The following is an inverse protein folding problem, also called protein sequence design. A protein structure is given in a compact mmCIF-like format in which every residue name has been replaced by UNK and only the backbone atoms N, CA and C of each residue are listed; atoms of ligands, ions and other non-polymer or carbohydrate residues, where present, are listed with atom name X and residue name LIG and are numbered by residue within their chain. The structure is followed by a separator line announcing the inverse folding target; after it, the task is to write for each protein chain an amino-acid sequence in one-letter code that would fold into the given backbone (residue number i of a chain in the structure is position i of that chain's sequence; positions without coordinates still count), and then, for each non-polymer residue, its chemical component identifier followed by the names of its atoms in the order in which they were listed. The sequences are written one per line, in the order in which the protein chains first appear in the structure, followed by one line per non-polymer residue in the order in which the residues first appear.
data_IF_330051526114
#
_entry.id   IF_330051526114
#
_cell.length_a   1.000
_cell.length_b   1.000
_cell.length_c   1.000
_cell.angle_alpha   90.00
_cell.angle_beta   90.00
_cell.angle_gamma   90.00
#
_symmetry.space_group_name_H-M   'P 1'
#
loop_
_entity.id
_entity.type
_entity.pdbx_description
1 polymer ?
#
# COMPACT_ATOMS: atom_id res chain seq x y z
N UNK A 1 -3.83 28.21 -16.49
CA UNK A 1 -1.94 28.78 -17.12
C UNK A 1 -1.12 28.49 -16.07
N UNK A 2 -0.50 27.40 -15.96
CA UNK A 2 0.36 27.06 -15.31
C UNK A 2 1.63 26.56 -15.67
N UNK A 3 2.64 27.69 -15.24
CA UNK A 3 3.85 27.88 -15.73
C UNK A 3 4.55 26.45 -15.82
N UNK A 4 4.84 26.29 -16.70
CA UNK A 4 6.03 24.77 -17.26
C UNK A 4 7.37 25.71 -17.27
N UNK A 5 8.10 25.76 -16.36
CA UNK A 5 9.65 25.92 -16.61
C UNK A 5 10.35 25.45 -16.19
N UNK A 6 11.47 24.49 -17.07
CA UNK A 6 12.48 24.38 -16.99
C UNK A 6 13.52 23.67 -15.78
N UNK A 7 12.64 22.36 -15.79
CA UNK A 7 14.18 21.52 -15.52
C UNK A 7 15.33 21.14 -16.32
N UNK A 8 16.63 21.26 -15.83
CA UNK A 8 17.70 21.09 -16.63
C UNK A 8 17.87 19.76 -16.97
N UNK A 9 17.75 19.52 -18.65
CA UNK A 9 17.85 18.13 -18.97
C UNK A 9 19.55 17.81 -19.33
N UNK A 10 19.98 17.53 -17.89
CA UNK A 10 21.41 16.97 -17.42
C UNK A 10 20.84 16.07 -17.50
N UNK A 11 21.46 14.76 -18.60
CA UNK A 11 21.97 13.76 -18.86
C UNK A 11 21.71 12.44 -17.40
N UNK A 12 20.08 12.57 -17.42
CA UNK A 12 19.48 11.25 -16.57
C UNK A 12 20.08 10.14 -17.02
N UNK A 13 20.42 9.55 -18.12
CA UNK A 13 21.09 8.54 -18.43
C UNK A 13 22.36 7.88 -17.79
N UNK A 14 23.39 8.92 -17.85
CA UNK A 14 24.58 9.11 -17.36
C UNK A 14 24.62 8.93 -16.02
N UNK A 15 23.84 9.25 -15.45
CA UNK A 15 23.47 9.27 -13.64
C UNK A 15 23.31 7.11 -13.23
N UNK A 16 22.10 7.19 -13.98
CA UNK A 16 22.03 5.56 -13.95
C UNK A 16 23.14 4.62 -14.07
N UNK A 17 23.74 4.92 -15.04
CA UNK A 17 24.73 3.96 -15.56
C UNK A 17 25.56 4.07 -14.28
N UNK A 18 25.94 5.32 -13.70
CA UNK A 18 26.81 5.49 -12.56
C UNK A 18 26.41 4.26 -11.62
N UNK A 19 25.44 4.95 -10.83
CA UNK A 19 24.75 3.84 -10.12
C UNK A 19 24.54 2.10 -10.07
N UNK A 20 24.45 1.89 -11.70
CA UNK A 20 24.93 0.36 -11.75
C UNK A 20 26.50 -0.34 -11.58
N UNK A 21 27.22 1.22 -11.59
CA UNK A 21 28.45 0.38 -11.74
C UNK A 21 28.85 0.37 -10.54
N UNK A 22 28.46 1.46 -10.11
CA UNK A 22 28.93 1.17 -7.90
C UNK A 22 28.13 0.44 -7.50
N UNK A 23 26.95 -0.13 -7.73
CA UNK A 23 26.24 -1.19 -7.09
C UNK A 23 26.18 -2.49 -7.71
N UNK A 24 27.14 -2.72 -9.07
CA UNK A 24 27.89 -4.09 -9.31
C UNK A 24 28.98 -4.37 -8.65
N UNK A 25 30.02 -3.42 -8.20
CA UNK A 25 31.03 -3.45 -7.19
C UNK A 25 30.81 -3.90 -6.00
N UNK A 26 29.78 -3.23 -5.41
CA UNK A 26 29.20 -3.58 -4.44
C UNK A 26 28.72 -4.89 -4.09
N UNK A 27 28.32 -5.55 -5.25
CA UNK A 27 27.45 -6.89 -5.27
C UNK A 27 28.91 -8.20 -5.31
N UNK A 28 29.40 -7.96 -6.11
CA UNK A 28 30.89 -8.45 -6.11
C UNK A 28 31.53 -8.33 -5.03
N UNK A 29 31.89 -7.60 -4.15
CA UNK A 29 32.24 -7.78 -2.95
C UNK A 29 31.47 -8.71 -2.24
N UNK A 30 30.31 -8.69 -2.23
CA UNK A 30 29.27 -9.02 -1.05
C UNK A 30 29.34 -10.54 -1.39
N UNK A 31 29.66 -10.74 -2.67
CA UNK A 31 29.19 -12.32 -3.24
C UNK A 31 30.21 -13.31 -2.74
N UNK A 32 31.22 -13.10 -2.13
CA UNK A 32 32.30 -14.21 -1.99
C UNK A 32 31.46 -15.23 -0.61
N UNK A 33 30.75 -16.12 -1.02
CA UNK A 33 30.20 -17.39 -0.06
C UNK A 33 29.01 -17.72 -0.53
N UNK A 34 28.55 -18.03 -1.91
CA UNK A 34 27.65 -19.51 -1.30
C UNK A 34 27.09 -20.68 -2.04
N UNK A 35 27.17 -22.27 -1.91
CA UNK A 35 26.66 -23.01 -2.72
C UNK A 35 25.76 -23.78 -1.49
N UNK A 36 24.90 -24.21 -2.11
CA UNK A 36 24.38 -26.00 -2.25
C UNK A 36 22.94 -25.92 -2.29
N UNK A 37 22.86 -26.94 -2.53
CA UNK A 37 21.39 -27.65 -3.30
C UNK A 37 20.25 -28.39 -2.79
N UNK A 38 18.92 -27.38 -2.61
CA UNK A 38 17.86 -28.06 -2.37
C UNK A 38 16.91 -27.22 -3.19
N UNK A 39 17.32 -27.11 -4.47
CA UNK A 39 17.56 -25.97 -5.14
C UNK A 39 16.25 -24.50 -5.54
N UNK A 40 15.07 -24.92 -5.89
CA UNK A 40 14.57 -24.50 -6.73
C UNK A 40 13.38 -23.85 -6.45
N UNK A 41 12.85 -24.72 -5.46
CA UNK A 41 11.67 -24.04 -3.62
C UNK A 41 12.13 -22.81 -3.22
N UNK A 42 13.78 -23.14 -2.57
CA UNK A 42 14.22 -22.45 -1.81
C UNK A 42 14.75 -20.93 -2.38
N UNK A 43 15.37 -21.35 -4.11
CA UNK A 43 15.59 -19.63 -5.06
C UNK A 43 14.25 -18.71 -5.29
N UNK A 44 13.17 -19.57 -4.79
CA UNK A 44 12.31 -18.67 -5.29
C UNK A 44 11.61 -18.00 -4.26
N UNK A 45 12.64 -18.39 -2.87
CA UNK A 45 12.10 -17.50 -1.84
C UNK A 45 12.72 -16.20 -1.57
N UNK A 46 12.92 -15.31 -1.12
CA UNK A 46 13.47 -13.84 -0.31
C UNK A 46 14.98 -14.61 0.44
N UNK A 47 16.09 -14.15 -0.12
CA UNK A 47 17.20 -14.45 0.78
C UNK A 47 17.20 -14.71 2.51
N UNK A 48 16.42 -14.17 3.17
CA UNK A 48 16.36 -14.42 4.69
C UNK A 48 15.86 -15.52 4.77
N UNK A 49 14.66 -15.67 3.83
CA UNK A 49 13.91 -17.30 4.26
C UNK A 49 14.37 -18.39 3.53
N UNK A 50 15.55 -18.05 3.04
CA UNK A 50 16.32 -18.74 2.19
C UNK A 50 17.75 -19.49 3.59
N UNK A 51 18.09 -18.83 3.85
CA UNK A 51 18.93 -18.69 5.01
C UNK A 51 18.51 -19.59 6.04
N UNK A 52 17.08 -19.13 6.60
CA UNK A 52 16.18 -19.77 7.92
C UNK A 52 16.29 -21.28 7.27
N UNK A 53 15.38 -21.75 5.86
CA UNK A 53 15.41 -23.19 5.38
C UNK A 53 16.67 -23.62 5.46
N UNK A 54 17.99 -23.22 4.67
CA UNK A 54 19.31 -23.63 4.92
C UNK A 54 19.43 -24.14 6.07
N UNK A 55 19.74 -23.38 6.96
CA UNK A 55 19.71 -23.79 8.63
C UNK A 55 19.10 -24.76 8.95
N UNK A 56 18.00 -24.58 8.74
CA UNK A 56 17.08 -25.74 9.74
C UNK A 56 17.67 -26.99 8.60
N UNK A 57 17.32 -27.29 7.43
CA UNK A 57 18.04 -28.30 6.92
C UNK A 57 19.62 -28.96 7.35
N UNK A 58 20.60 -27.81 7.81
CA UNK A 58 21.84 -28.07 8.38
C UNK A 58 21.82 -28.64 9.60
N UNK A 59 20.93 -28.38 10.53
CA UNK A 59 20.21 -28.83 11.36
C UNK A 59 20.04 -30.30 11.93
N UNK A 60 18.82 -30.55 10.68
CA UNK A 60 18.39 -31.36 10.48
C UNK A 60 19.81 -33.13 9.43
N UNK A 61 20.07 -32.35 9.36
CA UNK A 61 21.52 -33.03 8.64
C UNK A 61 22.36 -33.76 9.32
N UNK A 62 22.92 -32.85 10.34
CA UNK A 62 23.55 -32.81 11.75
C UNK A 62 23.03 -33.77 12.38
N UNK A 63 21.93 -33.44 12.84
CA UNK A 63 20.95 -34.33 13.68
C UNK A 63 20.90 -36.03 13.64
N UNK A 64 20.69 -36.43 12.13
CA UNK A 64 20.46 -37.28 11.17
C UNK A 64 21.66 -38.04 11.11
N UNK A 65 23.15 -37.51 10.63
CA UNK A 65 24.02 -37.88 10.47
C UNK A 65 24.22 -39.16 10.76
N UNK A 66 24.58 -40.47 9.99
CA UNK A 66 24.89 -41.75 10.17
C UNK A 66 23.59 -42.27 10.91
N UNK A 67 22.96 -42.04 10.84
CA UNK A 67 21.71 -42.39 12.32
C UNK A 67 20.52 -43.16 10.68
N UNK A 68 20.49 -42.95 9.78
CA UNK A 68 19.52 -43.35 8.27
C UNK A 68 20.78 -43.13 7.49
N UNK A 69 19.85 -43.84 6.19
CA UNK A 69 20.71 -43.79 4.65
C UNK A 69 21.03 -42.44 4.06
N UNK A 70 21.58 -42.21 3.15
CA UNK A 70 21.76 -41.00 2.24
C UNK A 70 20.11 -41.03 1.29
N UNK A 71 19.70 -41.62 1.22
CA UNK A 71 18.32 -41.95 0.62
C UNK A 71 17.41 -41.01 1.40
N UNK A 72 17.08 -42.49 2.55
CA UNK A 72 16.39 -42.14 3.80
C UNK A 72 16.67 -40.19 4.14
N UNK A 73 17.26 -39.72 4.63
CA UNK A 73 18.12 -38.77 4.82
C UNK A 73 17.64 -37.26 3.61
N UNK A 74 17.54 -37.69 2.41
CA UNK A 74 17.35 -36.68 1.23
C UNK A 74 15.60 -36.73 0.60
N UNK A 75 15.17 -38.03 1.28
CA UNK A 75 13.58 -37.82 1.44
C UNK A 75 13.28 -36.93 2.60
N UNK A 76 13.33 -37.00 3.96
CA UNK A 76 13.56 -36.32 4.80
C UNK A 76 13.71 -35.22 4.65
N UNK A 77 14.90 -34.62 4.20
CA UNK A 77 14.96 -33.12 3.94
C UNK A 77 14.25 -32.67 2.99
N UNK A 78 13.63 -33.50 2.01
CA UNK A 78 12.42 -32.60 0.81
C UNK A 78 11.10 -32.25 2.06
N UNK A 79 10.89 -33.32 2.40
CA UNK A 79 9.74 -33.16 3.23
C UNK A 79 9.69 -31.98 4.23
N UNK A 80 10.89 -31.69 4.90
CA UNK A 80 11.26 -31.14 5.72
C UNK A 80 11.07 -29.45 5.62
N UNK A 81 12.05 -29.24 4.15
CA UNK A 81 11.67 -28.61 3.29
C UNK A 81 10.55 -27.57 2.89
N UNK A 82 9.52 -28.84 2.32
CA UNK A 82 8.49 -28.26 2.02
C UNK A 82 7.72 -27.87 3.14
N UNK A 83 7.57 -28.40 4.41
CA UNK A 83 6.92 -28.15 5.04
C UNK A 83 7.74 -26.73 5.95
N UNK A 84 8.85 -26.62 6.16
CA UNK A 84 9.24 -25.35 6.87
C UNK A 84 9.10 -23.98 5.92
N UNK A 85 9.34 -24.42 4.67
CA UNK A 85 8.70 -23.39 3.67
C UNK A 85 7.48 -22.82 3.84
N UNK A 86 6.72 -23.41 3.82
CA UNK A 86 5.15 -23.59 3.94
C UNK A 86 4.80 -22.75 5.09
N UNK A 87 5.64 -23.06 6.26
CA UNK A 87 5.75 -23.00 8.16
C UNK A 87 6.41 -20.83 7.88
N UNK A 88 6.83 -20.77 7.39
CA UNK A 88 7.74 -19.57 7.36
C UNK A 88 7.03 -18.63 6.37
N UNK A 89 6.06 -19.21 5.40
CA UNK A 89 5.54 -18.49 4.36
C UNK A 89 4.30 -17.77 5.14
N UNK A 90 3.41 -18.64 5.51
CA UNK A 90 2.52 -18.42 6.65
C UNK A 90 2.65 -17.38 7.67
N UNK A 91 4.00 -17.67 8.34
CA UNK A 91 4.27 -16.42 9.65
C UNK A 91 3.97 -15.22 8.75
N UNK A 92 4.07 -14.85 7.10
CA UNK A 92 4.64 -13.67 7.02
C UNK A 92 2.93 -13.29 5.89
N UNK A 93 1.75 -14.06 6.76
CA UNK A 93 0.14 -13.69 5.84
C UNK A 93 0.08 -12.92 6.52
N UNK A 94 -1.21 -11.97 6.71
CA UNK A 94 -1.85 -11.25 7.55
C UNK A 94 -3.09 -12.26 7.45
N UNK A 95 -3.08 -12.94 8.50
CA UNK A 95 -4.30 -13.53 8.68
C UNK A 95 -6.04 -13.20 8.77
N UNK A 96 -6.03 -11.90 8.63
CA UNK A 96 -7.22 -11.12 8.33
C UNK A 96 -7.51 -10.83 7.58
N UNK A 97 -6.96 -10.56 6.57
CA UNK A 97 -7.09 -10.91 4.72
C UNK A 97 -6.60 -12.01 3.71
N UNK A 98 -5.94 -13.18 4.26
CA UNK A 98 -5.58 -13.68 3.58
C UNK A 98 -4.40 -13.57 2.46
N UNK A 99 -3.77 -12.03 2.74
CA UNK A 99 -2.39 -11.70 1.97
C UNK A 99 -0.70 -11.47 2.51
N UNK A 100 0.00 -10.88 1.69
CA UNK A 100 1.31 -11.11 2.40
C UNK A 100 1.45 -9.46 3.68
N UNK A 101 1.64 -9.94 4.52
CA UNK A 101 1.94 -9.06 5.56
C UNK A 101 3.41 -7.73 5.08
N UNK A 102 3.27 -6.57 5.61
CA UNK A 102 4.38 -5.83 5.13
C UNK A 102 5.95 -6.25 5.39
N UNK A 103 6.27 -7.26 6.22
CA UNK A 103 7.66 -7.81 6.41
C UNK A 103 8.10 -8.50 4.97
N UNK A 104 6.57 -9.35 4.60
CA UNK A 104 6.77 -10.44 3.52
C UNK A 104 7.11 -9.38 2.06
N UNK A 105 6.36 -7.80 2.01
CA UNK A 105 6.81 -6.98 0.98
C UNK A 105 7.72 -6.49 0.60
N UNK A 106 8.47 -6.29 2.06
CA UNK A 106 9.90 -5.51 1.74
C UNK A 106 11.08 -7.51 1.55
N UNK A 107 10.75 -8.30 2.01
CA UNK A 107 11.40 -9.35 1.08
C UNK A 107 11.48 -9.69 -0.22
N UNK A 108 10.05 -9.56 -0.94
CA UNK A 108 10.06 -9.27 -1.99
C UNK A 108 10.46 -8.28 -3.15
N UNK A 109 10.41 -7.09 -2.47
CA UNK A 109 11.13 -5.96 -3.12
C UNK A 109 12.30 -6.04 -2.94
N UNK A 110 13.39 -6.95 -1.92
CA UNK A 110 14.60 -6.92 -1.54
C UNK A 110 14.94 -8.00 -2.91
N UNK A 111 14.03 -8.89 -3.19
CA UNK A 111 14.72 -10.09 -4.22
C UNK A 111 14.67 -9.09 -5.36
N UNK A 112 13.18 -8.68 -5.73
CA UNK A 112 12.49 -7.98 -7.06
C UNK A 112 13.47 -7.25 -7.28
N UNK A 113 13.94 -6.08 -6.80
CA UNK A 113 15.42 -5.14 -6.92
C UNK A 113 16.38 -6.06 -7.40
N UNK A 114 17.33 -6.78 -6.42
CA UNK A 114 18.19 -7.65 -5.82
C UNK A 114 18.12 -8.42 -7.91
N UNK A 115 16.92 -8.86 -8.14
CA UNK A 115 17.08 -9.30 -9.36
C UNK A 115 16.95 -8.50 -10.93
N UNK A 116 16.12 -7.48 -10.70
CA UNK A 116 16.67 -6.19 -11.96
C UNK A 116 17.69 -5.78 -11.68
N UNK A 117 18.35 -5.62 -11.00
CA UNK A 117 19.80 -5.30 -10.75
C UNK A 117 21.14 -6.28 -11.28
N UNK A 118 20.55 -7.33 -11.20
CA UNK A 118 21.84 -8.76 -11.77
C UNK A 118 21.54 -8.87 -13.52
N UNK A 119 20.51 -8.38 -13.26
CA UNK A 119 19.82 -9.03 -15.17
C UNK A 119 20.18 -7.53 -16.15
N UNK A 120 20.27 -6.46 -15.34
CA UNK A 120 20.23 -5.50 -15.89
C UNK A 120 22.40 -5.42 -15.76
N UNK A 121 22.82 -5.82 -14.86
CA UNK A 121 24.44 -6.55 -14.53
C UNK A 121 24.85 -7.60 -15.88
N UNK A 122 23.80 -8.14 -17.03
CA UNK A 122 24.05 -9.04 -17.36
C UNK A 122 23.95 -8.64 -19.07
N UNK A 123 22.87 -7.39 -19.07
CA UNK A 123 22.30 -7.16 -19.74
C UNK A 123 23.72 -6.19 -20.59
N UNK A 124 24.07 -6.38 -22.34
CA UNK A 124 24.63 -5.22 -22.63
C UNK A 124 24.32 -3.73 -23.17
N UNK A 125 23.26 -3.78 -22.83
CA UNK A 125 22.73 -2.08 -22.71
C UNK A 125 21.56 -1.72 -20.95
N UNK A 126 22.89 -1.05 -20.35
CA UNK A 126 22.48 -0.72 -19.04
C UNK A 126 21.48 0.19 -19.53
N UNK A 127 21.10 0.68 -20.33
CA UNK A 127 19.85 1.57 -20.08
C UNK A 127 18.76 0.99 -20.30
N UNK A 128 18.28 -0.21 -20.36
CA UNK A 128 17.38 -1.00 -20.08
C UNK A 128 16.79 -1.80 -19.35
N UNK A 129 16.20 -0.87 -18.37
CA UNK A 129 15.49 -2.19 -16.81
C UNK A 129 14.75 -3.12 -17.58
N UNK A 130 14.74 -4.10 -17.00
CA UNK A 130 14.40 -5.46 -17.37
C UNK A 130 13.14 -5.63 -16.89
N UNK A 131 12.78 -5.05 -15.57
CA UNK A 131 11.79 -5.25 -14.66
C UNK A 131 11.31 -3.88 -13.94
N UNK A 132 10.22 -2.91 -14.86
CA UNK A 132 9.56 -1.98 -14.21
C UNK A 132 8.95 -2.13 -12.78
N UNK A 133 9.55 -1.86 -11.31
CA UNK A 133 9.09 -2.83 -10.35
C UNK A 133 7.90 -1.26 -10.29
N UNK A 134 6.77 -1.12 -9.78
CA UNK A 134 5.96 0.45 -9.37
C UNK A 134 5.50 -0.69 -8.00
N UNK A 135 5.16 0.24 -6.73
CA UNK A 135 4.59 0.26 -5.76
C UNK A 135 3.49 0.85 -5.82
N UNK A 136 2.42 0.62 -5.37
CA UNK A 136 1.32 1.41 -4.98
C UNK A 136 0.77 2.00 -3.79
N UNK A 137 0.58 2.42 -2.81
CA UNK A 137 0.41 2.31 -1.48
C UNK A 137 -0.59 2.95 -1.26
N UNK A 138 -1.55 2.32 -0.48
CA UNK A 138 -3.39 2.99 0.08
C UNK A 138 -3.47 2.56 1.42
N UNK A 139 -4.23 4.27 1.43
CA UNK A 139 -4.65 4.18 2.63
C UNK A 139 -6.07 4.13 2.49
N UNK A 140 -6.64 3.22 3.72
CA UNK A 140 -8.02 3.04 3.60
C UNK A 140 -8.53 4.13 4.17
N UNK A 141 -9.68 4.70 3.58
CA UNK A 141 -10.61 5.76 4.06
C UNK A 141 -11.72 5.53 4.94
N UNK A 142 -12.33 5.69 6.01
CA UNK A 142 -13.38 5.31 6.75
C UNK A 142 -13.53 4.32 7.66
N UNK A 143 -12.22 3.75 8.00
CA UNK A 143 -12.18 2.39 8.98
C UNK A 143 -12.59 2.53 10.24
N UNK A 144 -12.29 4.13 10.82
CA UNK A 144 -12.99 4.59 12.15
C UNK A 144 -14.60 5.10 11.79
N UNK A 145 -15.10 5.52 11.10
CA UNK A 145 -16.22 5.54 10.96
C UNK A 145 -17.02 4.69 11.34
N UNK A 146 -16.70 3.53 10.51
CA UNK A 146 -17.47 2.24 10.91
C UNK A 146 -16.79 1.23 11.94
N UNK A 147 -16.19 1.12 12.42
CA UNK A 147 -15.70 0.52 13.49
C UNK A 147 -16.65 1.41 14.72
N UNK A 148 -16.72 2.97 14.69
CA UNK A 148 -17.47 3.83 15.65
C UNK A 148 -18.93 3.77 15.63
N UNK A 149 -19.41 3.70 13.82
CA UNK A 149 -20.82 3.60 14.39
C UNK A 149 -21.53 2.34 14.25
N UNK A 150 -20.71 1.36 13.75
CA UNK A 150 -21.51 -0.22 13.71
C UNK A 150 -21.77 -0.77 15.03
N UNK A 151 -22.86 -1.68 15.10
CA UNK A 151 -22.99 -2.15 16.75
C UNK A 151 -21.79 -2.71 17.23
N UNK A 152 -21.25 -3.37 15.72
CA UNK A 152 -20.15 -4.73 15.85
C UNK A 152 -18.74 -4.36 16.00
N UNK A 153 -19.00 -3.03 15.94
CA UNK A 153 -17.22 -2.15 16.23
C UNK A 153 -16.44 -2.51 15.41
N UNK A 154 -15.09 -3.02 15.99
CA UNK A 154 -13.96 -3.18 15.36
C UNK A 154 -14.07 -4.67 14.27
N UNK A 155 -15.28 -5.43 14.37
CA UNK A 155 -15.56 -6.57 13.97
C UNK A 155 -16.09 -6.01 12.66
N UNK A 156 -16.76 -4.96 11.95
CA UNK A 156 -17.01 -4.14 11.03
C UNK A 156 -16.32 -3.41 10.74
N UNK A 157 -15.31 -3.06 11.59
CA UNK A 157 -13.90 -2.56 10.37
C UNK A 157 -12.55 -3.95 9.96
N UNK A 158 -12.91 -5.20 10.70
CA UNK A 158 -12.21 -6.03 9.68
C UNK A 158 -12.87 -6.79 8.80
N UNK A 159 -14.27 -6.98 8.44
CA UNK A 159 -15.00 -6.71 6.96
C UNK A 159 -14.74 -6.03 6.51
N UNK A 160 -14.91 -4.47 6.74
CA UNK A 160 -14.45 -3.49 5.64
C UNK A 160 -12.84 -3.86 5.03
N UNK A 161 -12.01 -3.86 5.57
CA UNK A 161 -10.73 -4.06 5.33
C UNK A 161 -10.97 -5.44 4.44
N UNK A 162 -11.29 -6.50 4.70
CA UNK A 162 -11.17 -8.02 4.26
C UNK A 162 -11.87 -7.75 2.76
N UNK A 163 -13.01 -6.93 2.70
CA UNK A 163 -13.70 -6.29 1.26
C UNK A 163 -13.05 -6.06 0.31
N UNK A 164 -12.39 -4.62 1.10
CA UNK A 164 -11.18 -3.81 0.23
C UNK A 164 -9.92 -5.05 -0.08
N UNK A 165 -9.44 -5.76 0.70
CA UNK A 165 -8.34 -6.35 0.44
C UNK A 165 -8.35 -7.64 -0.72
N UNK A 166 -10.05 -7.87 -0.97
CA UNK A 166 -10.40 -8.88 -1.93
C UNK A 166 -10.59 -8.18 -3.00
N UNK A 167 -10.93 -6.98 -3.01
CA UNK A 167 -10.87 -6.16 -4.24
C UNK A 167 -9.90 -6.14 -5.08
N UNK A 168 -8.51 -5.68 -4.05
CA UNK A 168 -7.00 -5.64 -4.06
C UNK A 168 -6.59 -6.77 -5.15
N UNK A 169 -6.74 -7.97 -4.12
CA UNK A 169 -6.11 -9.26 -4.67
C UNK A 169 -7.02 -9.66 -5.99
N UNK A 170 -8.59 -9.70 -5.97
CA UNK A 170 -9.05 -10.76 -6.70
C UNK A 170 -10.41 -9.69 -7.79
N UNK A 171 -10.37 -8.64 -7.59
CA UNK A 171 -10.86 -7.24 -8.55
C UNK A 171 -10.88 -7.51 -9.90
N UNK A 172 -11.24 -6.23 -10.58
CA UNK A 172 -11.38 -6.58 -12.33
C UNK A 172 -10.01 -6.05 -12.07
N UNK A 173 -9.76 -5.31 -11.87
CA UNK A 173 -8.50 -4.64 -12.19
C UNK A 173 -7.24 -5.38 -11.66
N UNK A 174 -6.84 -5.96 -10.51
CA UNK A 174 -5.79 -7.05 -10.67
C UNK A 174 -6.20 -8.24 -11.47
N UNK A 175 -7.32 -8.49 -12.12
CA UNK A 175 -7.34 -9.69 -13.58
C UNK A 175 -7.25 -9.31 -14.22
N UNK A 176 -7.39 -7.92 -14.95
CA UNK A 176 -7.35 -7.22 -16.09
C UNK A 176 -5.41 -7.32 -16.35
N UNK A 177 -4.84 -6.74 -14.96
CA UNK A 177 -3.09 -7.05 -15.05
C UNK A 177 -2.84 -7.73 -15.62
N UNK A 178 -3.14 -8.97 -14.60
CA UNK A 178 -2.75 -10.24 -14.88
C UNK A 178 -2.88 -10.80 -16.10
N UNK A 179 -3.99 -10.54 -16.76
CA UNK A 179 -4.43 -10.70 -18.62
C UNK A 179 -3.46 -9.90 -19.14
N UNK A 180 -2.65 -9.20 -18.63
CA UNK A 180 -1.69 -8.42 -19.84
C UNK A 180 -0.19 -8.71 -19.22
N UNK A 181 -0.18 -10.07 -18.24
CA UNK A 181 1.34 -10.68 -18.32
C UNK A 181 2.20 -9.56 -16.58
N UNK A 182 0.98 -8.30 -15.85
CA UNK A 182 1.55 -7.96 -14.93
C UNK A 182 1.12 -9.02 -13.77
N UNK A 183 1.72 -9.28 -12.92
CA UNK A 183 1.59 -9.91 -11.57
C UNK A 183 1.78 -8.94 -10.76
N UNK A 184 0.82 -8.90 -9.55
CA UNK A 184 0.40 -8.16 -8.65
C UNK A 184 0.39 -8.86 -7.37
N UNK A 185 1.77 -8.28 -6.87
CA UNK A 185 1.80 -8.79 -5.24
C UNK A 185 0.95 -7.85 -4.33
N UNK A 186 -0.09 -8.09 -3.84
CA UNK A 186 -0.82 -7.53 -2.93
C UNK A 186 -0.53 -8.10 -1.46
N UNK A 187 -0.41 -6.93 -0.27
CA UNK A 187 0.25 -7.09 0.82
C UNK A 187 -0.77 -6.19 2.04
N UNK A 188 -0.43 -6.16 3.03
CA UNK A 188 -1.28 -5.34 4.35
C UNK A 188 -0.12 -4.75 4.98
N UNK A 189 -0.60 -3.42 5.12
CA UNK A 189 0.60 -2.39 5.42
C UNK A 189 0.35 -3.07 7.45
N UNK A 190 0.00 -1.53 8.51
CA UNK A 190 -0.01 -1.33 9.37
C UNK A 190 -1.20 -0.73 9.41
N UNK A 191 -2.23 -1.67 10.18
CA UNK A 191 -3.88 -0.85 10.52
C UNK A 191 -4.56 -1.23 9.32
N UNK A 192 -4.95 -0.03 8.22
CA UNK A 192 -5.61 0.40 7.42
C UNK A 192 -5.35 0.83 6.05
N UNK A 193 -4.02 0.26 6.25
CA UNK A 193 -3.11 0.16 4.61
C UNK A 193 -2.69 -0.99 3.87
N UNK A 194 -2.65 -0.60 2.65
CA UNK A 194 -2.27 -1.67 1.76
C UNK A 194 -1.12 -1.34 0.59
N UNK A 195 -0.43 -2.47 -0.08
CA UNK A 195 0.15 -2.18 -0.70
C UNK A 195 0.00 -3.09 -2.26
N UNK A 196 0.23 -2.90 -3.05
CA UNK A 196 0.25 -3.36 -4.22
C UNK A 196 1.86 -3.24 -5.24
N UNK A 197 2.81 -4.09 -5.28
CA UNK A 197 3.69 -4.43 -5.90
C UNK A 197 3.52 -5.23 -7.18
N UNK A 198 3.77 -3.91 -8.72
CA UNK A 198 3.48 -4.34 -9.87
C UNK A 198 5.00 -5.09 -10.56
N UNK A 199 4.68 -6.10 -10.92
CA UNK A 199 5.69 -6.35 -11.31
C UNK A 199 5.44 -7.19 -13.00
N UNK A 200 5.94 -6.80 -14.31
CA UNK A 200 6.66 -6.94 -15.53
C UNK A 200 7.01 -8.54 -15.35
N UNK A 201 6.04 -9.28 -16.47
CA UNK A 201 6.49 -10.62 -16.16
C UNK A 201 7.65 -10.84 -17.61
N UNK A 202 6.98 -10.29 -18.81
CA UNK A 202 7.13 -10.13 -19.88
C UNK A 202 8.41 -9.76 -20.36
N UNK A 203 9.51 -10.20 -20.89
CA UNK A 203 10.65 -9.96 -21.22
C UNK A 203 10.53 -8.95 -22.42
N UNK A 204 11.25 -7.98 -22.16
CA UNK A 204 10.72 -6.34 -23.36
C UNK A 204 10.42 -5.64 -24.44
N UNK A 205 10.53 -7.31 -25.43
CA UNK A 205 10.42 -7.45 -26.42
C UNK A 205 9.17 -7.26 -26.92
N UNK A 206 7.97 -7.36 -26.47
CA UNK A 206 6.72 -7.28 -26.28
C UNK A 206 5.88 -6.24 -25.76
N UNK A 207 6.05 -4.77 -26.38
CA UNK A 207 5.32 -3.33 -25.86
C UNK A 207 5.65 -2.85 -24.51
N UNK A 208 6.70 -1.89 -24.69
CA UNK A 208 7.07 -0.92 -23.56
C UNK A 208 5.98 -0.12 -23.39
N UNK A 209 4.41 0.10 -23.34
CA UNK A 209 3.56 1.06 -23.32
C UNK A 209 2.66 1.18 -22.53
N UNK A 210 2.14 -0.53 -21.77
CA UNK A 210 1.32 -0.43 -20.90
C UNK A 210 1.20 -0.40 -19.78
N UNK A 211 2.78 -1.00 -19.04
CA UNK A 211 2.87 -0.02 -17.20
C UNK A 211 3.19 1.74 -17.35
N UNK A 212 3.42 2.07 -18.18
CA UNK A 212 3.78 3.73 -18.14
C UNK A 212 3.03 4.46 -17.76
N UNK A 213 1.54 4.29 -17.69
CA UNK A 213 0.52 4.89 -16.77
C UNK A 213 -0.11 4.29 -14.99
N UNK A 214 0.73 4.38 -14.18
CA UNK A 214 0.16 4.09 -12.64
C UNK A 214 -1.12 4.94 -12.84
N UNK A 215 -1.09 6.11 -13.28
CA UNK A 215 -2.59 7.14 -12.99
C UNK A 215 -3.99 6.09 -12.86
N UNK A 216 -3.99 5.46 -14.09
CA UNK A 216 -5.16 4.77 -14.38
C UNK A 216 -5.39 3.90 -14.12
N UNK A 217 -4.46 2.82 -13.83
CA UNK A 217 -4.41 1.63 -12.68
C UNK A 217 -5.20 2.04 -11.11
N UNK A 218 -4.80 3.33 -10.70
CA UNK A 218 -5.08 3.61 -9.32
C UNK A 218 -6.18 4.23 -9.26
N UNK A 219 -6.58 5.11 -10.64
CA UNK A 219 -8.29 5.20 -10.24
C UNK A 219 -9.08 3.94 -10.70
N UNK A 220 -8.50 2.78 -11.21
CA UNK A 220 -9.91 1.75 -11.42
C UNK A 220 -9.96 1.07 -10.34
N UNK A 221 -8.61 0.89 -9.13
CA UNK A 221 -8.55 0.26 -8.04
C UNK A 221 -9.81 1.26 -6.96
N UNK A 222 -9.28 2.52 -7.77
CA UNK A 222 -10.25 3.51 -6.74
C UNK A 222 -11.92 3.74 -7.18
N UNK A 223 -11.96 3.12 -8.90
CA UNK A 223 -13.81 3.24 -8.45
C UNK A 223 -14.09 1.61 -8.22
N UNK A 224 -13.18 0.82 -8.31
CA UNK A 224 -13.84 -0.22 -8.13
C UNK A 224 -14.36 -0.50 -6.50
N UNK A 225 -13.27 -0.12 -5.39
CA UNK A 225 -13.78 0.11 -4.25
C UNK A 225 -14.59 1.17 -3.64
N UNK A 226 -14.80 2.32 -4.85
CA UNK A 226 -15.92 3.01 -4.58
C UNK A 226 -17.25 2.48 -4.61
N UNK A 227 -17.79 1.64 -5.69
CA UNK A 227 -18.45 0.96 -6.15
C UNK A 227 -18.99 -0.35 -5.33
N UNK A 228 -18.27 -0.69 -4.12
CA UNK A 228 -18.18 -1.77 -3.20
C UNK A 228 -19.48 -1.40 -2.01
N UNK A 229 -20.74 -2.21 -2.51
CA UNK A 229 -21.78 -2.19 -1.14
C UNK A 229 -21.21 -2.31 0.29
N UNK A 230 -21.14 -1.08 1.01
CA UNK A 230 -20.73 -1.41 2.32
C UNK A 230 -21.98 -1.00 3.39
N UNK A 231 -22.97 -0.54 2.72
CA UNK A 231 -24.19 -0.18 3.53
C UNK A 231 -24.79 -1.37 4.76
N UNK A 232 -24.45 -2.43 4.65
CA UNK A 232 -24.62 -3.39 6.05
C UNK A 232 -23.84 -3.24 7.06
N UNK A 233 -22.54 -2.20 6.48
CA UNK A 233 -21.31 -1.98 7.63
C UNK A 233 -21.89 -1.03 8.86
N UNK A 234 -22.57 0.04 8.05
CA UNK A 234 -23.43 0.93 8.84
C UNK A 234 -24.89 1.15 8.64
N UNK A 235 -25.75 0.92 9.29
CA UNK A 235 -26.80 0.79 8.76
C UNK A 235 -27.52 2.60 9.60
N UNK A 236 -27.97 3.23 8.65
CA UNK A 236 -27.89 4.52 8.79
C UNK A 236 -29.32 4.61 9.20
N UNK A 237 -30.15 3.72 9.66
CA UNK A 237 -31.51 3.37 10.13
C UNK A 237 -31.74 3.02 10.95
N UNK A 238 -30.47 2.73 12.19
CA UNK A 238 -30.36 1.91 12.73
C UNK A 238 -30.11 3.20 14.26
N UNK A 239 -31.51 2.84 15.29
CA UNK A 239 -31.54 3.86 16.74
C UNK A 239 -30.50 4.35 17.10
N UNK A 240 -29.07 3.77 17.26
CA UNK A 240 -28.25 3.72 17.67
C UNK A 240 -26.90 4.57 16.64
N UNK A 241 -27.18 4.15 15.87
CA UNK A 241 -25.93 5.16 14.39
C UNK A 241 -27.29 6.22 14.65
N UNK A 242 -28.16 6.80 14.87
CA UNK A 242 -28.89 8.15 14.79
C UNK A 242 -28.95 8.89 15.37
N UNK A 243 -29.04 7.70 16.83
CA UNK A 243 -28.50 8.84 17.97
C UNK A 243 -26.96 9.28 17.91
N UNK A 244 -26.21 8.18 17.66
CA UNK A 244 -24.65 9.13 17.71
C UNK A 244 -24.36 9.84 16.48
N UNK A 245 -25.10 10.15 15.13
CA UNK A 245 -25.71 11.37 14.59
C UNK A 245 -26.45 12.05 14.72
N UNK A 246 -26.93 12.24 16.05
CA UNK A 246 -27.94 13.48 16.54
C UNK A 246 -27.47 14.76 15.87
N UNK A 247 -28.21 15.37 15.31
CA UNK A 247 -28.47 16.72 14.53
C UNK A 247 -27.96 16.65 12.95
N UNK A 248 -27.36 15.44 12.87
CA UNK A 248 -26.88 15.53 11.40
C UNK A 248 -28.13 15.04 10.48
N UNK A 249 -28.39 15.78 9.28
CA UNK A 249 -29.36 15.58 8.24
C UNK A 249 -28.67 14.22 7.60
N UNK A 250 -29.35 13.19 7.57
CA UNK A 250 -28.42 12.10 6.74
C UNK A 250 -29.56 12.18 5.24
N UNK A 251 -28.41 12.43 4.13
CA UNK A 251 -28.66 12.34 2.67
C UNK A 251 -30.31 11.03 2.55
N UNK A 252 -31.49 11.34 1.71
CA UNK A 252 -32.22 10.45 1.58
C UNK A 252 -31.68 9.11 0.55
N UNK A 253 -31.71 7.56 1.32
CA UNK A 253 -30.93 6.44 0.26
C UNK A 253 -29.24 6.56 0.34
N UNK A 254 -28.99 7.38 1.98
CA UNK A 254 -26.99 7.38 1.32
C UNK A 254 -26.73 6.14 2.08
N UNK A 255 -26.01 5.46 1.28
CA UNK A 255 -25.34 4.18 1.40
C UNK A 255 -23.89 4.25 1.61
N UNK A 256 -23.54 3.79 3.12
CA UNK A 256 -21.74 4.00 2.66
C UNK A 256 -21.35 3.20 1.67
N UNK A 257 -19.88 3.61 0.83
CA UNK A 257 -19.57 2.97 0.21
C UNK A 257 -17.92 2.99 0.62
N UNK A 258 -16.87 2.11 -0.12
CA UNK A 258 -15.81 1.86 0.27
C UNK A 258 -14.83 3.40 -0.66
N UNK A 259 -14.08 3.41 0.11
CA UNK A 259 -13.14 4.50 -0.23
C UNK A 259 -11.20 4.19 0.12
N UNK A 260 -10.67 4.69 -0.92
CA UNK A 260 -9.02 4.43 -0.67
C UNK A 260 -8.69 6.02 -1.24
N UNK A 261 -7.20 6.73 -0.65
CA UNK A 261 -6.72 6.98 -1.02
C UNK A 261 -5.23 5.89 -1.04
N UNK A 262 -4.74 6.88 -2.55
CA UNK A 262 -3.59 5.80 -2.85
C UNK A 262 -2.19 6.66 -3.74
N UNK A 263 -1.17 6.24 -3.18
CA UNK A 263 0.37 6.98 -4.33
C UNK A 263 0.76 6.19 -4.98
N UNK A 264 1.65 6.21 -5.95
CA UNK A 264 2.28 5.72 -6.17
C UNK A 264 4.24 5.74 -6.65
N UNK A 265 4.99 5.06 -6.85
CA UNK A 265 6.05 5.10 -7.17
C UNK A 265 6.42 4.05 -8.02
N UNK A 266 7.69 4.29 -8.69
CA UNK A 266 8.66 2.72 -9.34
C UNK A 266 10.02 2.97 -8.92
N UNK A 267 10.34 2.39 -9.31
CA UNK A 267 11.82 1.86 -9.31
C UNK A 267 12.50 2.83 -9.95
N UNK A 268 12.42 3.21 -11.44
CA UNK A 268 12.87 4.13 -12.49
C UNK A 268 13.23 5.52 -11.77
N UNK A 269 12.24 5.68 -11.28
CA UNK A 269 12.02 7.48 -10.77
C UNK A 269 12.77 7.46 -9.89
N UNK A 270 13.22 6.41 -8.75
CA UNK A 270 13.54 6.40 -7.73
C UNK A 270 14.93 6.57 -8.14
N UNK A 271 16.07 5.58 -8.69
CA UNK A 271 17.04 5.39 -9.00
C UNK A 271 17.43 6.79 -10.37
N UNK A 272 16.47 7.26 -10.89
CA UNK A 272 17.16 8.87 -11.66
C UNK A 272 17.60 9.47 -10.36
N UNK A 273 17.04 9.68 -9.38
CA UNK A 273 17.96 10.19 -8.30
C UNK A 273 18.14 9.98 -6.70
N UNK A 274 18.64 8.43 -7.26
CA UNK A 274 19.21 7.96 -5.76
C UNK A 274 20.89 8.39 -5.66
N UNK A 275 21.62 8.28 -4.70
CA UNK A 275 23.12 8.57 -4.54
C UNK A 275 23.85 7.22 -3.61
N UNK A 276 24.39 6.17 -4.53
CA UNK A 276 24.77 5.17 -3.75
C UNK A 276 25.91 5.39 -2.53
N UNK A 277 25.89 5.53 -1.47
CA UNK A 277 26.39 5.42 -0.33
C UNK A 277 27.56 4.16 -0.64
N UNK A 278 28.94 4.76 -0.78
CA UNK A 278 30.12 4.04 -0.58
C UNK A 278 30.41 3.39 0.61
N UNK A 279 30.39 3.79 1.67
CA UNK A 279 29.92 3.10 3.22
C UNK A 279 29.39 2.11 3.42
N UNK A 280 28.37 2.30 2.62
CA UNK A 280 27.53 0.79 2.90
C UNK A 280 27.57 -0.39 2.01
N UNK A 281 27.35 -1.39 2.29
CA UNK A 281 27.03 -2.31 1.27
C UNK A 281 26.24 -2.80 0.77
N UNK A 282 26.24 -3.33 -0.41
CA UNK A 282 25.08 -3.73 -1.75
C UNK A 282 23.82 -3.75 -0.81
N UNK A 283 23.30 -4.54 0.28
CA UNK A 283 21.91 -5.02 0.91
C UNK A 283 21.13 -3.58 1.33
N UNK A 284 22.45 -2.59 1.94
CA UNK A 284 22.11 -1.55 2.84
C UNK A 284 21.48 -0.23 1.70
N UNK A 285 22.31 -0.42 0.59
CA UNK A 285 21.98 0.54 -0.94
C UNK A 285 20.36 0.11 -1.25
N UNK A 286 20.18 -1.01 -1.18
CA UNK A 286 18.87 -2.08 -1.69
C UNK A 286 17.92 -1.81 -0.95
N UNK A 287 18.41 -1.97 0.28
CA UNK A 287 17.11 -1.34 1.49
C UNK A 287 16.85 0.47 1.74
N UNK A 288 17.63 1.31 1.29
CA UNK A 288 17.38 2.38 0.92
C UNK A 288 16.98 2.96 -0.42
N UNK A 289 17.21 2.11 -1.31
CA UNK A 289 16.27 2.44 -2.34
C UNK A 289 14.52 2.05 -2.44
N UNK A 290 14.55 0.61 -1.47
CA UNK A 290 13.33 -0.06 -1.03
C UNK A 290 12.64 1.42 -0.05
N UNK A 291 13.11 2.11 1.05
CA UNK A 291 12.42 3.10 1.59
C UNK A 291 12.23 3.97 0.24
N UNK A 292 12.90 4.81 -0.21
CA UNK A 292 12.60 5.83 -1.11
C UNK A 292 11.45 5.42 -2.11
N UNK A 293 11.16 4.17 -2.58
CA UNK A 293 10.33 4.10 -2.96
C UNK A 293 9.07 3.90 -2.53
N UNK A 294 8.29 3.02 -0.86
CA UNK A 294 7.76 3.21 0.06
C UNK A 294 7.31 5.01 0.18
N UNK A 295 8.08 5.78 0.60
CA UNK A 295 8.36 6.57 0.58
C UNK A 295 7.69 8.29 0.01
N UNK A 296 8.36 7.66 -1.35
CA UNK A 296 7.63 8.96 -2.43
C UNK A 296 6.33 8.28 -2.98
N UNK A 297 5.77 6.89 -2.70
CA UNK A 297 4.51 6.33 -2.64
C UNK A 297 3.48 6.86 -1.75
N UNK A 298 3.67 7.24 -0.63
CA UNK A 298 3.68 7.99 0.41
C UNK A 298 3.33 9.20 0.50
N UNK A 299 4.12 9.65 0.21
CA UNK A 299 4.14 11.23 -0.29
C UNK A 299 2.71 11.74 -0.88
N UNK A 300 2.80 10.88 -1.82
CA UNK A 300 2.04 11.01 -2.97
C UNK A 300 0.48 10.69 -2.62
N UNK A 301 0.21 9.55 -2.09
CA UNK A 301 -0.72 9.16 -1.45
C UNK A 301 -1.51 10.24 -0.32
N UNK A 302 -0.67 10.90 0.39
CA UNK A 302 -0.78 11.85 1.53
C UNK A 302 -1.79 12.99 1.11
N UNK A 303 -0.95 13.56 -0.22
CA UNK A 303 -1.34 14.56 -1.28
C UNK A 303 -2.56 14.43 -1.92
N UNK A 304 -2.88 13.10 -2.91
CA UNK A 304 -4.26 12.47 -3.12
C UNK A 304 -5.57 11.96 -2.21
N UNK A 305 -4.93 11.44 -0.81
CA UNK A 305 -5.89 11.74 0.52
C UNK A 305 -6.67 13.25 0.79
N UNK A 306 -5.75 14.28 0.62
CA UNK A 306 -5.91 15.38 0.92
C UNK A 306 -6.75 16.56 -0.40
N UNK A 307 -6.50 16.26 -1.36
CA UNK A 307 -7.18 16.83 -2.42
C UNK A 307 -8.78 16.02 -2.87
N UNK A 308 -8.82 14.15 -2.24
CA UNK A 308 -10.16 13.58 -2.08
C UNK A 308 -10.99 13.93 -0.92
N UNK A 309 -10.22 14.45 0.27
CA UNK A 309 -11.30 14.75 1.32
C UNK A 309 -11.52 16.41 0.99
N UNK A 310 -10.83 17.06 -0.13
CA UNK A 310 -11.73 18.54 -0.50
C UNK A 310 -12.67 18.66 -1.50
N UNK A 311 -12.27 17.44 -2.18
CA UNK A 311 -13.38 17.01 -3.40
C UNK A 311 -14.74 16.99 -2.75
N UNK A 312 -14.42 15.95 -1.99
CA UNK A 312 -15.81 15.55 -1.03
C UNK A 312 -16.65 16.71 -0.30
N UNK A 313 -15.44 16.68 0.23
CA UNK A 313 -16.14 18.51 0.92
C UNK A 313 -16.97 19.50 0.34
N UNK A 314 -16.91 19.21 -0.97
CA UNK A 314 -17.59 20.60 -1.34
C UNK A 314 -18.60 19.85 -2.65
N UNK A 315 -18.88 18.87 -2.09
CA UNK A 315 -19.15 18.32 -3.53
C UNK A 315 -20.86 18.00 -3.31
N UNK A 316 -21.63 17.31 -3.77
CA UNK A 316 -23.19 16.93 -3.66
C UNK A 316 -23.37 16.59 -2.25
N UNK A 317 -25.02 16.75 -1.93
CA UNK A 317 -24.96 16.49 -0.62
C UNK A 317 -24.80 14.87 0.32
N UNK A 318 -24.57 14.34 -1.10
CA UNK A 318 -24.10 12.46 -0.59
C UNK A 318 -22.49 12.67 -0.40
N UNK A 319 -21.98 13.52 -0.62
CA UNK A 319 -20.36 13.47 -0.89
C UNK A 319 -19.96 14.11 0.07
N UNK A 320 -21.15 15.84 0.26
CA UNK A 320 -20.69 16.06 1.66
C UNK A 320 -20.84 14.92 3.11
N UNK A 321 -22.02 14.51 2.99
CA UNK A 321 -22.30 14.00 4.14
C UNK A 321 -20.98 12.70 4.22
N UNK A 322 -20.64 12.08 3.21
CA UNK A 322 -19.51 11.25 3.33
C UNK A 322 -18.12 11.80 3.79
N UNK A 323 -18.23 13.11 3.22
CA UNK A 323 -17.07 13.79 3.83
C UNK A 323 -17.02 13.93 5.68
N UNK A 324 -18.05 14.43 5.79
CA UNK A 324 -18.46 14.54 7.40
C UNK A 324 -18.29 13.20 8.16
N UNK A 325 -18.65 11.68 7.73
CA UNK A 325 -18.39 10.84 7.68
C UNK A 325 -16.78 10.44 8.27
N UNK A 326 -16.35 10.58 7.07
CA UNK A 326 -14.79 10.50 6.83
C UNK A 326 -14.01 11.10 7.62
N UNK A 327 -14.12 12.27 8.18
CA UNK A 327 -13.33 13.67 9.00
C UNK A 327 -13.29 13.14 10.56
N UNK A 328 -14.48 12.41 10.62
CA UNK A 328 -14.55 11.92 12.24
C UNK A 328 -13.63 11.42 13.04
N UNK A 329 -13.09 12.32 14.33
CA UNK A 329 -12.85 11.87 15.54
C UNK A 329 -14.23 12.35 16.16
N UNK A 330 -15.22 11.43 16.79
CA UNK A 330 -16.32 12.33 18.20
C UNK A 330 -16.08 13.46 18.68
N UNK A 331 -15.30 13.63 18.80
CA UNK A 331 -14.89 15.14 19.56
C UNK A 331 -14.85 15.93 18.52
N UNK A 332 -14.73 15.58 17.54
CA UNK A 332 -14.61 17.28 16.38
C UNK A 332 -16.23 17.39 16.46
N UNK A 333 -17.05 16.41 16.39
CA UNK A 333 -17.96 16.50 16.16
C UNK A 333 -19.24 16.83 17.05
N UNK A 334 -18.88 16.57 18.43
CA UNK A 334 -19.40 17.46 19.25
C UNK A 334 -19.10 18.81 19.29
N UNK A 335 -17.81 19.12 18.92
CA UNK A 335 -17.07 20.54 18.81
C UNK A 335 -18.34 21.29 17.73
N UNK A 336 -18.45 20.65 16.24
CA UNK A 336 -19.20 21.36 15.80
C UNK A 336 -20.79 21.56 15.80
N UNK A 337 -21.18 20.69 16.54
CA UNK A 337 -22.72 20.35 17.24
C UNK A 337 -23.00 22.19 17.85
N UNK A 338 -21.83 21.65 18.72
CA UNK A 338 -21.69 22.72 19.79
C UNK A 338 -21.61 24.33 19.20
N UNK A 339 -20.35 24.18 18.48
CA UNK A 339 -20.34 25.96 17.61
C UNK A 339 -21.77 26.09 16.56
N UNK A 340 -22.25 25.00 16.20
CA UNK A 340 -23.25 25.50 15.91
C UNK A 340 -25.12 26.23 16.54
N UNK A 341 -24.66 25.55 18.05
CA UNK A 341 -25.92 25.89 18.97
C UNK A 341 -25.34 27.12 19.08
N UNK A 342 -24.30 27.56 19.44
CA UNK A 342 -23.27 28.83 19.93
C UNK A 342 -23.70 29.73 18.98
N UNK A 343 -23.53 30.12 17.92
CA UNK A 343 -24.26 30.51 16.44
C UNK A 343 -25.60 31.13 16.55
N UNK A 344 -26.14 29.88 16.61
CA UNK A 344 -27.93 29.68 16.96
C UNK A 344 -28.40 30.73 18.07
N UNK A 345 -27.60 30.57 19.15
CA UNK A 345 -27.89 31.48 20.77
C UNK A 345 -27.29 32.78 20.09
N UNK A 346 -25.61 32.73 19.85
CA UNK A 346 -25.70 34.45 19.16
C UNK A 346 -26.39 34.89 17.92
N UNK A 347 -26.75 34.23 17.01
CA UNK A 347 -28.25 35.57 16.41
C UNK A 347 -29.23 35.84 17.51
N UNK A 348 -30.10 34.80 17.99
CA UNK A 348 -30.94 35.31 18.74
C UNK A 348 -30.37 36.13 19.84
N UNK A 349 -29.10 36.22 20.41
CA UNK A 349 -28.98 37.41 21.83
C UNK A 349 -28.89 38.61 20.52
N UNK A 350 -28.02 38.77 19.44
CA UNK A 350 -27.94 39.92 18.56
C UNK A 350 -29.30 40.53 18.12
N UNK A 351 -30.11 39.78 17.57
CA UNK A 351 -31.60 40.40 17.69
C UNK A 351 -31.98 40.75 18.63
N UNK A 352 -31.96 40.41 20.29
CA UNK A 352 -31.99 40.84 20.82
C UNK A 352 -32.08 41.99 21.29
N UNK A 353 -30.48 42.36 21.10
CA UNK A 353 -29.67 43.15 21.55
C UNK A 353 -30.06 44.88 20.56
N UNK A 354 -30.73 44.26 19.65
CA UNK A 354 -30.73 45.38 18.46
C UNK A 354 -32.62 45.39 18.69
N UNK A 355 -33.04 45.11 19.33
CA UNK A 355 -34.91 45.09 19.50
C UNK A 355 -34.52 46.54 20.48
N UNK A 356 -33.79 45.73 21.50
CA UNK A 356 -33.24 46.61 22.75
C UNK A 356 -33.11 48.40 22.67
N UNK A 357 -31.83 48.22 21.30
CA UNK A 357 -30.89 49.16 21.04
C UNK A 357 -32.33 50.63 20.02
N UNK A 358 -33.35 49.74 19.28
CA UNK A 358 -34.31 50.31 18.51
C UNK A 358 -35.22 50.81 19.76
N UNK A 359 -35.28 50.45 20.76
CA UNK A 359 -36.16 50.66 21.33
C UNK A 359 -36.04 51.90 22.67
N UNK A 360 -34.96 51.92 22.56
CA UNK A 360 -33.77 53.00 23.49
C UNK A 360 -33.54 53.65 22.73
N UNK A 361 -33.29 54.05 21.46
CA UNK A 361 -33.36 55.17 20.14
C UNK A 361 -34.74 55.80 20.01
N UNK A 362 -36.06 55.74 20.80
CA UNK A 362 -37.58 56.37 20.59
C UNK A 362 -37.80 56.88 22.37
N UNK A 363 -36.94 57.05 23.11
CA UNK A 363 -36.92 57.55 23.82
C UNK A 363 -36.14 58.84 23.92
#
# INVERSE_FOLDING_TARGET
MLNEGKYNNFNCESNKNLIYQELKSLKEISSAKESINANEAIKNLPKPMQLDVIKANELLKEKLKNKISDNELNNLLEEHTKSHIKEITLSYIDKRFGCADKNYLRLEMVKTIDNSMEECFKSEDPTRLPSDIKLISFDVNGLKAVNDLSQRGHSAGDDYLKRIANVLMNGKTTQELSKQGVDCFVSSGAGDEFFIMLKNNQTIESKPQQLTALKPILRSYQKEISEMDCGDLIDFNDPIVQKKLQGIKIPKNFKFSGSISAGFSSLNNILESFNVDKSKNYIANIQRIMGQIIDASDKMANINKREYKEKIANGNEHERFLSLILKRNLDAMEMEIEIKKLRKKLEVAEKENKELRDKMSIN
#
